data_IF_520813156071
#
_entry.id   IF_520813156071
#
_cell.length_a   1.000
_cell.length_b   1.000
_cell.length_c   1.000
_cell.angle_alpha   90.00
_cell.angle_beta   90.00
_cell.angle_gamma   90.00
#
_symmetry.space_group_name_H-M   'P 1'
#
loop_
_entity.id
_entity.type
_entity.pdbx_description
1 polymer ?
#
# COMPACT_ATOMS: atom_id res chain seq x y z
N UNK A 1 -16.20 2.70 26.81
CA UNK A 1 -16.14 1.38 25.56
C UNK A 1 -16.77 1.80 24.15
N UNK A 2 -15.78 1.77 23.28
CA UNK A 2 -16.63 1.80 21.92
C UNK A 2 -17.46 0.74 21.70
N UNK A 3 -19.16 1.29 21.11
CA UNK A 3 -20.01 0.07 20.83
C UNK A 3 -19.39 -0.29 18.91
N UNK A 4 -18.33 -1.02 19.58
CA UNK A 4 -17.88 -1.73 17.90
C UNK A 4 -18.42 -2.90 17.80
N UNK A 5 -19.27 -3.23 16.72
CA UNK A 5 -19.74 -4.57 16.47
C UNK A 5 -18.85 -4.81 15.00
N UNK A 6 -17.93 -6.12 15.16
CA UNK A 6 -17.29 -6.91 14.06
C UNK A 6 -18.20 -8.00 13.61
N UNK A 7 -18.16 -8.16 12.25
CA UNK A 7 -19.15 -9.17 11.41
C UNK A 7 -17.48 -9.78 10.90
N UNK A 8 -17.79 -11.66 10.99
CA UNK A 8 -17.11 -11.77 10.40
C UNK A 8 -17.45 -13.10 9.39
N UNK A 9 -16.55 -13.53 7.94
CA UNK A 9 -17.56 -14.25 6.89
C UNK A 9 -18.62 -13.12 6.62
N UNK A 10 -18.44 -12.47 6.19
CA UNK A 10 -19.51 -11.10 6.09
C UNK A 10 -18.54 -10.39 4.90
N UNK A 11 -19.04 -10.46 3.48
CA UNK A 11 -18.33 -10.01 2.39
C UNK A 11 -18.73 -9.45 1.21
N UNK A 12 -18.04 -7.98 1.62
CA UNK A 12 -18.72 -6.87 0.98
C UNK A 12 -18.84 -7.40 -1.16
N UNK A 13 -20.05 -7.01 -1.36
CA UNK A 13 -19.79 -7.12 -2.99
C UNK A 13 -20.27 -5.97 -3.73
N UNK A 14 -20.71 -4.96 -2.87
CA UNK A 14 -21.42 -3.63 -4.04
C UNK A 14 -21.33 -2.44 -2.54
N UNK A 15 -21.47 -1.31 -3.18
CA UNK A 15 -22.38 -0.42 -2.66
C UNK A 15 -23.38 0.46 -3.57
N UNK A 16 -24.53 1.26 -2.34
CA UNK A 16 -25.03 1.56 -2.76
C UNK A 16 -25.17 3.21 -2.21
N UNK A 17 -25.13 4.07 -3.10
CA UNK A 17 -24.89 5.40 -2.42
C UNK A 17 -26.28 6.02 -2.74
N UNK A 18 -26.58 6.85 -1.54
CA UNK A 18 -28.12 7.22 -1.70
C UNK A 18 -27.57 9.00 -1.05
N UNK A 19 -28.60 9.93 -0.79
CA UNK A 19 -28.60 10.67 -0.88
C UNK A 19 -28.15 11.07 0.64
N UNK A 20 -29.27 10.14 1.23
CA UNK A 20 -29.14 10.20 3.06
C UNK A 20 -28.68 9.14 3.52
N UNK A 21 -28.16 7.74 2.83
CA UNK A 21 -27.47 7.29 3.30
C UNK A 21 -26.50 6.29 2.46
N UNK A 22 -25.93 4.94 3.15
CA UNK A 22 -24.99 4.34 2.07
C UNK A 22 -25.19 3.03 2.76
N UNK A 23 -25.57 2.55 1.50
CA UNK A 23 -25.57 0.55 1.82
C UNK A 23 -24.08 -0.08 1.20
N UNK A 24 -23.76 -1.09 2.15
CA UNK A 24 -22.92 -2.02 2.10
C UNK A 24 -23.66 -3.34 1.68
N UNK A 25 -23.54 -3.65 0.25
CA UNK A 25 -24.48 -5.18 -0.13
C UNK A 25 -23.21 -5.90 -0.06
N UNK A 26 -23.89 -7.05 1.63
CA UNK A 26 -22.93 -8.18 1.09
C UNK A 26 -23.34 -9.42 1.09
N UNK A 27 -22.45 -11.07 1.48
CA UNK A 27 -23.32 -12.07 0.99
C UNK A 27 -24.80 -12.57 2.23
N UNK A 28 -24.61 -11.59 3.17
CA UNK A 28 -25.82 -11.61 4.35
C UNK A 28 -26.16 -10.83 4.52
N UNK A 29 -26.97 -9.96 3.23
CA UNK A 29 -28.07 -8.67 3.27
C UNK A 29 -27.28 -7.33 2.97
N UNK A 30 -27.99 -6.32 3.12
CA UNK A 30 -27.36 -4.78 3.22
C UNK A 30 -27.40 -4.05 4.13
N UNK A 31 -25.99 -3.79 4.98
CA UNK A 31 -25.53 -3.10 5.43
C UNK A 31 -26.08 -1.39 5.60
N UNK A 32 -26.82 -0.69 6.09
CA UNK A 32 -26.96 0.92 5.94
C UNK A 32 -25.87 0.93 7.13
N UNK A 33 -25.61 2.59 6.85
CA UNK A 33 -24.84 3.26 7.22
C UNK A 33 -25.34 4.90 6.89
N UNK A 34 -24.63 6.11 7.34
CA UNK A 34 -24.13 7.51 7.10
C UNK A 34 -23.02 7.50 6.26
N UNK A 35 -22.27 7.22 6.57
CA UNK A 35 -20.78 7.26 5.81
C UNK A 35 -20.08 5.74 5.94
N UNK A 36 -19.36 5.49 4.79
CA UNK A 36 -18.54 3.86 4.96
C UNK A 36 -17.11 4.38 4.28
N UNK A 37 -15.95 3.53 5.23
CA UNK A 37 -14.37 3.91 4.84
C UNK A 37 -14.30 2.15 4.20
N UNK A 38 -14.05 2.65 2.76
CA UNK A 38 -12.95 1.86 2.31
C UNK A 38 -11.92 1.31 3.04
N UNK A 39 -12.03 0.21 3.68
CA UNK A 39 -10.70 -0.15 4.13
C UNK A 39 -9.91 -1.75 3.24
N UNK A 40 -10.79 -2.18 2.37
CA UNK A 40 -10.85 -3.24 1.89
C UNK A 40 -9.89 -3.31 0.71
N UNK A 41 -8.81 -3.10 0.89
CA UNK A 41 -7.35 -3.12 0.58
C UNK A 41 -7.47 -2.72 -0.99
N UNK A 42 -6.28 -3.17 -2.32
CA UNK A 42 -6.12 -2.63 -3.09
C UNK A 42 -6.96 -3.02 -4.71
N UNK A 43 -7.48 -4.08 -4.51
CA UNK A 43 -9.15 -4.47 -4.99
C UNK A 43 -10.30 -3.88 -4.22
N UNK A 44 -10.15 -3.12 -3.97
CA UNK A 44 -11.04 -2.45 -2.98
C UNK A 44 -12.50 -1.78 -4.35
N UNK A 45 -13.73 -2.49 -3.90
CA UNK A 45 -14.81 -2.56 -4.21
C UNK A 45 -15.65 -0.51 -4.26
N UNK A 46 -15.26 -0.22 -3.07
CA UNK A 46 -15.71 0.65 -2.38
C UNK A 46 -14.84 2.22 -3.59
N UNK A 47 -13.53 1.82 -3.83
CA UNK A 47 -13.40 2.52 -4.48
C UNK A 47 -13.45 2.32 -6.37
N UNK A 48 -13.65 1.43 -6.31
CA UNK A 48 -14.80 0.78 -7.77
C UNK A 48 -15.83 2.08 -8.03
N UNK A 49 -16.62 2.18 -6.80
CA UNK A 49 -17.75 2.34 -6.81
C UNK A 49 -18.02 3.77 -6.96
N UNK A 50 -16.62 4.35 -7.08
CA UNK A 50 -16.56 6.08 -7.13
C UNK A 50 -15.87 6.27 -8.18
N UNK A 51 -15.71 5.08 -9.15
CA UNK A 51 -14.50 5.56 -10.61
C UNK A 51 -13.56 6.19 -10.35
N UNK A 52 -12.80 5.51 -9.39
CA UNK A 52 -11.37 5.80 -8.59
C UNK A 52 -10.49 4.95 -9.58
N UNK A 53 -9.35 5.38 -10.35
CA UNK A 53 -8.91 4.42 -10.99
C UNK A 53 -7.31 4.02 -10.28
N UNK A 54 -6.39 3.11 -10.97
CA UNK A 54 -5.11 3.07 -10.00
C UNK A 54 -4.18 2.09 -10.71
N UNK A 55 -3.07 2.36 -10.91
CA UNK A 55 -2.16 1.36 -11.09
C UNK A 55 -1.08 0.72 -10.34
N UNK A 56 -0.91 -0.53 -10.82
CA UNK A 56 -0.57 -1.49 -9.28
C UNK A 56 0.83 -2.08 -9.90
N UNK A 57 1.38 -2.55 -8.66
CA UNK A 57 2.46 -3.05 -8.93
C UNK A 57 2.19 -4.65 -8.36
N UNK A 58 2.83 -5.66 -8.40
CA UNK A 58 3.08 -6.90 -7.80
C UNK A 58 3.80 -7.16 -6.63
N UNK A 59 3.39 -7.16 -5.58
CA UNK A 59 4.55 -7.70 -4.77
C UNK A 59 4.86 -9.36 -4.30
N UNK A 60 5.40 -10.07 -4.70
CA UNK A 60 6.08 -11.75 -4.57
C UNK A 60 6.57 -12.27 -3.38
N UNK A 61 6.27 -13.10 -2.38
CA UNK A 61 6.92 -13.48 -1.54
C UNK A 61 7.05 -15.41 -1.04
N UNK A 62 7.60 -15.69 -1.42
CA UNK A 62 8.45 -17.15 -0.81
C UNK A 62 9.05 -17.17 0.41
N UNK A 63 8.17 -17.76 1.52
CA UNK A 63 8.66 -18.25 2.64
C UNK A 63 9.44 -19.80 2.41
N UNK A 64 10.60 -20.04 2.85
CA UNK A 64 11.17 -21.47 2.83
C UNK A 64 11.49 -21.54 4.51
N UNK A 65 11.06 -22.81 4.68
CA UNK A 65 11.47 -23.27 5.98
C UNK A 65 13.11 -23.61 6.38
N UNK A 66 13.89 -22.85 6.47
CA UNK A 66 15.63 -22.51 6.83
C UNK A 66 15.79 -21.78 7.64
N UNK A 67 17.13 -21.81 8.76
CA UNK A 67 17.14 -21.28 9.42
C UNK A 67 18.00 -20.19 9.20
N UNK A 68 18.17 -18.99 9.39
CA UNK A 68 18.59 -17.63 9.09
C UNK A 68 18.09 -16.79 10.33
N UNK A 69 19.78 -16.55 11.11
CA UNK A 69 19.88 -15.79 11.92
C UNK A 69 20.37 -14.28 11.60
N UNK A 70 20.64 -14.35 10.54
CA UNK A 70 20.95 -13.03 9.62
C UNK A 70 20.64 -11.88 10.14
N UNK A 71 21.04 -10.91 10.37
CA UNK A 71 20.61 -9.66 11.15
C UNK A 71 20.21 -8.18 10.18
N UNK A 72 20.66 -8.58 8.95
CA UNK A 72 20.40 -7.24 7.98
C UNK A 72 18.95 -7.79 6.80
N UNK A 73 18.69 -6.81 5.96
CA UNK A 73 17.75 -7.36 4.96
C UNK A 73 18.55 -7.07 3.97
N UNK A 74 18.69 -7.99 3.03
CA UNK A 74 19.08 -7.69 1.94
C UNK A 74 18.37 -7.12 0.39
N UNK A 75 18.73 -5.81 0.18
CA UNK A 75 18.02 -5.94 -1.36
C UNK A 75 18.97 -6.00 -2.41
N UNK A 76 18.21 -6.20 -3.31
CA UNK A 76 19.04 -6.49 -4.89
C UNK A 76 17.81 -5.66 -5.63
N UNK A 77 18.61 -5.09 -6.40
CA UNK A 77 18.31 -3.95 -7.37
C UNK A 77 18.88 -4.83 -8.97
N UNK A 78 18.71 -5.20 -8.82
CA UNK A 78 18.58 -5.91 -10.83
C UNK A 78 17.89 -5.48 -11.79
N UNK A 79 17.98 -4.31 -12.62
CA UNK A 79 17.53 -3.88 -13.63
C UNK A 79 17.07 -4.67 -14.99
N UNK A 80 17.87 -5.42 -15.14
CA UNK A 80 17.66 -7.23 -15.70
C UNK A 80 16.79 -8.02 -15.51
N UNK A 81 16.13 -8.08 -14.50
CA UNK A 81 15.23 -8.85 -13.75
C UNK A 81 13.64 -8.17 -13.44
N UNK A 82 13.66 -6.90 -13.08
CA UNK A 82 12.79 -5.90 -12.60
C UNK A 82 13.29 -4.48 -12.70
N UNK A 83 12.75 -3.55 -13.72
CA UNK A 83 13.21 -2.52 -13.71
C UNK A 83 12.33 -0.75 -13.51
N UNK A 84 11.25 -1.46 -12.45
CA UNK A 84 10.55 -0.28 -11.42
C UNK A 84 10.55 -1.06 -10.53
N UNK A 85 11.58 -2.00 -9.58
CA UNK A 85 11.05 -2.50 -8.29
C UNK A 85 13.07 -3.24 -8.28
N UNK A 86 12.49 -4.30 -7.11
CA UNK A 86 14.04 -4.72 -6.48
C UNK A 86 13.47 -6.55 -5.76
N UNK A 87 14.42 -7.15 -5.75
CA UNK A 87 14.28 -8.83 -5.08
C UNK A 87 14.69 -8.21 -3.27
N UNK A 88 14.26 -8.90 -2.63
CA UNK A 88 15.07 -8.97 -0.78
C UNK A 88 15.15 -10.37 -0.76
N UNK A 89 15.78 -10.63 0.03
CA UNK A 89 16.02 -11.67 1.32
C UNK A 89 15.94 -11.16 2.64
N UNK A 90 14.86 -11.27 3.56
CA UNK A 90 14.83 -11.35 5.05
C UNK A 90 14.64 -12.57 6.11
N UNK A 91 16.30 -12.52 6.69
CA UNK A 91 15.92 -13.58 7.31
C UNK A 91 14.84 -13.49 8.83
N UNK A 92 14.28 -14.69 8.76
CA UNK A 92 13.03 -15.11 9.70
C UNK A 92 13.63 -15.76 11.13
N UNK A 93 14.47 -16.21 11.61
CA UNK A 93 14.95 -17.38 12.59
C UNK A 93 15.06 -18.73 12.03
N UNK A 94 13.73 -18.86 11.79
CA UNK A 94 13.39 -20.52 11.41
C UNK A 94 13.28 -20.59 9.72
N UNK A 95 12.64 -19.42 9.48
CA UNK A 95 12.52 -19.80 7.93
C UNK A 95 13.86 -18.17 7.50
N UNK A 96 13.12 -18.55 5.69
CA UNK A 96 13.86 -17.10 4.58
C UNK A 96 12.56 -16.95 4.40
N UNK A 97 12.76 -15.87 4.24
CA UNK A 97 11.76 -14.57 3.05
C UNK A 97 12.57 -14.17 1.95
N UNK A 98 12.23 -14.46 0.88
CA UNK A 98 12.53 -14.35 -0.49
C UNK A 98 11.39 -13.33 -1.37
N UNK A 99 11.44 -12.07 -1.82
CA UNK A 99 10.66 -11.24 -2.49
C UNK A 99 10.71 -10.73 -3.50
N UNK A 100 10.02 -10.46 -4.20
CA UNK A 100 10.20 -9.87 -5.53
C UNK A 100 9.16 -8.54 -5.53
N UNK A 101 9.04 -6.98 -5.76
CA UNK A 101 8.61 -6.33 -6.21
C UNK A 101 8.98 -5.78 -7.72
N UNK A 102 7.56 -5.38 -8.16
CA UNK A 102 7.47 -4.64 -9.93
C UNK A 102 6.76 -4.40 -10.41
N UNK A 103 6.47 -4.50 -11.66
CA UNK A 103 5.46 -4.18 -12.68
C UNK A 103 5.42 -5.94 -13.09
N UNK A 104 6.30 -6.50 -13.53
CA UNK A 104 6.53 -8.09 -13.82
C UNK A 104 7.07 -8.71 -12.74
N UNK A 105 6.87 -8.84 -11.76
CA UNK A 105 7.37 -9.85 -10.63
C UNK A 105 6.60 -10.83 -10.81
N UNK A 106 7.26 -12.31 -10.58
CA UNK A 106 6.83 -13.55 -10.78
C UNK A 106 7.57 -14.34 -10.02
N UNK A 107 7.44 -15.67 -10.15
CA UNK A 107 7.84 -16.70 -8.95
C UNK A 107 9.12 -17.48 -9.60
N UNK A 108 9.08 -17.35 -11.24
CA UNK A 108 9.64 -18.22 -11.69
C UNK A 108 11.17 -17.30 -11.81
N UNK A 109 11.34 -16.01 -11.73
CA UNK A 109 12.06 -15.23 -11.94
C UNK A 109 12.66 -15.64 -10.43
N UNK A 110 11.94 -15.03 -9.28
CA UNK A 110 12.41 -15.57 -7.90
C UNK A 110 12.91 -16.61 -7.93
N UNK A 111 12.44 -17.57 -8.31
CA UNK A 111 13.35 -18.83 -8.02
C UNK A 111 14.48 -18.95 -8.55
N UNK A 112 14.51 -18.39 -10.11
CA UNK A 112 15.67 -18.84 -10.82
C UNK A 112 17.14 -18.11 -9.35
N UNK A 113 16.43 -16.76 -9.45
CA UNK A 113 17.74 -15.54 -8.52
C UNK A 113 18.09 -16.41 -7.39
N UNK A 114 17.38 -16.45 -6.42
CA UNK A 114 17.30 -17.11 -5.09
C UNK A 114 17.95 -19.01 -5.07
N UNK A 115 17.87 -19.39 -6.38
CA UNK A 115 18.42 -21.00 -6.24
C UNK A 115 16.91 -21.89 -5.54
N UNK A 116 16.19 -21.25 -5.18
CA UNK A 116 14.77 -21.57 -4.56
C UNK A 116 13.96 -22.46 -4.99
N UNK A 117 13.40 -23.70 -4.36
CA UNK A 117 12.31 -24.74 -4.59
C UNK A 117 11.48 -25.03 -3.12
N UNK A 118 10.54 -25.50 -3.69
CA UNK A 118 10.07 -26.19 -1.88
C UNK A 118 9.47 -24.73 -0.57
N UNK A 119 8.41 -24.01 -1.37
CA UNK A 119 8.07 -22.76 -0.36
C UNK A 119 6.56 -22.65 -0.44
N UNK A 120 6.39 -21.94 0.60
CA UNK A 120 4.87 -21.07 0.67
C UNK A 120 4.95 -19.64 -0.01
N UNK A 121 3.81 -19.49 -1.18
CA UNK A 121 4.09 -18.79 -1.99
C UNK A 121 2.76 -17.47 -1.36
N UNK A 122 2.55 -16.19 -1.10
CA UNK A 122 2.28 -14.82 -0.93
C UNK A 122 2.42 -14.08 -1.88
N UNK A 123 1.25 -13.27 -2.59
CA UNK A 123 1.09 -11.73 -3.11
C UNK A 123 0.21 -11.54 -3.56
N UNK A 124 0.62 -10.04 -3.69
CA UNK A 124 -0.58 -8.74 -3.64
C UNK A 124 -0.90 -7.85 -4.87
N UNK A 125 -1.75 -6.98 -4.98
CA UNK A 125 -1.63 -6.08 -5.86
C UNK A 125 -0.83 -5.13 -4.99
N UNK A 126 -0.09 -4.42 -5.41
CA UNK A 126 0.43 -3.23 -4.95
C UNK A 126 0.47 -1.48 -5.56
N UNK A 127 -1.03 -1.17 -4.57
CA UNK A 127 -1.28 0.20 -5.38
C UNK A 127 0.26 0.87 -6.10
N UNK A 128 -0.01 2.22 -6.42
CA UNK A 128 0.85 3.01 -6.82
C UNK A 128 0.09 4.08 -7.61
N UNK A 129 0.31 5.63 -7.03
CA UNK A 129 0.42 6.76 -7.64
C UNK A 129 -1.07 7.05 -6.43
N UNK A 130 -1.34 8.25 -6.89
CA UNK A 130 -2.71 9.02 -6.47
C UNK A 130 -3.78 8.65 -7.36
N UNK A 131 -4.86 8.36 -6.83
CA UNK A 131 -6.72 8.56 -7.14
C UNK A 131 -7.51 8.86 -6.05
N UNK A 132 -8.91 9.46 -6.54
CA UNK A 132 -9.61 10.03 -5.42
C UNK A 132 -9.74 9.19 -4.18
N UNK A 133 -9.93 10.00 -3.39
CA UNK A 133 -9.78 8.91 -2.20
C UNK A 133 -11.10 9.17 -1.11
N UNK A 134 -12.32 9.57 -1.86
CA UNK A 134 -13.73 10.33 -0.90
C UNK A 134 -14.72 10.67 -1.88
N UNK A 135 -15.82 10.67 -1.96
CA UNK A 135 -17.31 10.89 -2.16
C UNK A 135 -18.48 11.48 -1.79
N UNK A 136 -19.11 11.57 -1.99
CA UNK A 136 -20.80 11.65 -0.80
C UNK A 136 -20.50 10.20 -0.14
N UNK A 137 -20.55 10.11 1.22
CA UNK A 137 -20.52 9.21 2.21
C UNK A 137 -19.47 8.57 2.21
N UNK A 138 -18.51 8.30 1.51
CA UNK A 138 -17.40 7.54 1.11
C UNK A 138 -16.02 8.68 1.30
N UNK A 139 -15.39 7.40 1.80
CA UNK A 139 -14.00 7.73 2.23
C UNK A 139 -13.28 6.48 1.91
N UNK A 140 -12.11 6.21 1.68
CA UNK A 140 -11.09 5.49 1.25
C UNK A 140 -9.93 5.36 1.98
N UNK A 141 -9.24 4.63 2.80
CA UNK A 141 -8.09 4.41 3.61
C UNK A 141 -7.30 3.10 3.35
N UNK A 142 -6.21 3.34 3.43
CA UNK A 142 -5.06 2.39 3.76
C UNK A 142 -4.64 1.76 1.73
N UNK A 143 -4.42 0.93 1.48
CA UNK A 143 -4.28 0.34 0.00
C UNK A 143 -5.27 1.13 -0.97
N UNK A 144 -6.55 0.83 -0.53
CA UNK A 144 -7.86 1.46 -0.99
C UNK A 144 -7.35 2.48 -1.36
N UNK A 145 -6.90 3.64 -0.93
CA UNK A 145 -6.30 4.77 -1.28
C UNK A 145 -4.87 4.85 -1.91
N UNK A 146 -4.50 4.17 -2.16
CA UNK A 146 -3.19 4.38 -2.42
C UNK A 146 -2.11 4.67 -1.51
N UNK A 147 -2.48 4.66 -0.06
CA UNK A 147 -1.84 4.90 0.54
C UNK A 147 -0.43 4.19 1.43
N UNK A 148 0.17 3.71 0.07
CA UNK A 148 1.55 3.13 -0.07
C UNK A 148 2.78 3.89 0.05
N UNK A 149 3.72 3.48 0.11
CA UNK A 149 5.15 3.88 0.26
C UNK A 149 5.60 3.60 -1.18
N UNK A 150 5.75 3.86 -1.77
CA UNK A 150 5.72 3.42 -3.52
C UNK A 150 7.93 3.08 -3.73
N UNK A 151 8.30 3.39 -2.71
CA UNK A 151 9.48 2.77 -2.87
C UNK A 151 10.06 1.46 -2.42
N UNK A 152 9.48 1.42 -1.35
CA UNK A 152 9.64 0.09 -0.59
C UNK A 152 8.17 -1.18 -0.66
N UNK A 153 7.12 -0.40 -1.08
CA UNK A 153 5.85 -0.90 -1.38
C UNK A 153 5.38 -1.55 -0.13
N UNK A 154 6.06 -0.83 1.18
CA UNK A 154 5.18 -0.87 2.49
C UNK A 154 4.11 0.27 2.53
N UNK A 155 2.98 -0.13 3.56
CA UNK A 155 1.72 0.38 3.40
C UNK A 155 1.40 0.86 4.70
N UNK A 156 1.53 0.27 5.79
CA UNK A 156 1.15 -0.13 7.11
C UNK A 156 1.24 1.65 7.98
N UNK A 157 2.22 2.09 7.93
CA UNK A 157 2.54 3.04 8.40
C UNK A 157 1.88 4.36 8.16
N UNK A 158 1.93 4.28 6.70
CA UNK A 158 1.16 5.49 5.92
C UNK A 158 -0.56 5.31 6.29
N UNK A 159 -0.90 3.62 6.34
CA UNK A 159 -2.39 3.31 6.12
C UNK A 159 -2.66 3.70 8.30
N UNK A 160 -1.90 3.56 8.85
CA UNK A 160 -2.46 4.14 10.31
C UNK A 160 -2.52 5.03 10.40
N UNK A 161 -1.57 6.36 9.81
CA UNK A 161 -1.20 7.59 10.19
C UNK A 161 -2.31 8.07 9.25
N UNK A 162 -3.10 7.62 8.22
CA UNK A 162 -4.22 7.79 7.78
C UNK A 162 -5.54 7.69 7.86
N UNK A 163 -5.72 6.47 8.43
CA UNK A 163 -6.72 6.20 9.95
C UNK A 163 -7.43 6.98 10.87
N UNK A 164 -5.79 7.67 11.46
CA UNK A 164 -6.24 8.69 12.63
C UNK A 164 -7.07 9.88 12.06
N UNK A 165 -6.59 10.10 10.89
CA UNK A 165 -7.15 11.49 9.69
C UNK A 165 -8.29 11.18 9.66
N UNK A 166 -8.74 10.14 8.76
CA UNK A 166 -9.87 9.53 8.64
C UNK A 166 -10.94 9.79 10.07
N UNK A 167 -10.30 9.31 11.01
CA UNK A 167 -11.44 9.25 12.35
C UNK A 167 -11.46 10.52 12.85
N UNK A 168 -10.77 11.37 12.67
CA UNK A 168 -11.17 12.75 12.91
C UNK A 168 -11.86 13.92 12.24
N UNK A 169 -11.47 13.42 10.65
CA UNK A 169 -12.83 14.34 9.73
C UNK A 169 -13.92 13.59 9.89
N UNK A 170 -14.22 12.47 9.74
CA UNK A 170 -15.31 11.71 10.38
C UNK A 170 -16.43 11.74 11.13
N UNK A 171 -15.40 12.56 12.67
CA UNK A 171 -16.31 13.03 13.56
C UNK A 171 -16.57 14.54 13.67
N UNK A 172 -15.72 15.22 12.99
CA UNK A 172 -16.80 16.59 11.87
C UNK A 172 -18.07 16.53 10.94
N UNK A 173 -18.17 15.34 10.61
CA UNK A 173 -18.91 15.36 9.59
C UNK A 173 -20.01 15.02 10.75
N UNK A 174 -19.74 14.08 11.49
CA UNK A 174 -20.89 13.49 12.34
C UNK A 174 -21.25 15.02 12.86
N UNK A 175 -20.58 15.41 13.59
CA UNK A 175 -20.61 16.62 14.40
C UNK A 175 -21.93 17.95 13.86
N UNK A 176 -21.32 17.92 12.53
CA UNK A 176 -22.05 18.60 11.55
C UNK A 176 -23.05 18.38 10.75
N UNK A 177 -23.48 17.00 10.64
CA UNK A 177 -24.23 16.33 9.93
C UNK A 177 -24.25 16.13 8.49
N UNK A 178 -22.99 16.91 8.15
CA UNK A 178 -22.42 16.87 6.68
C UNK A 178 -21.42 15.54 6.24
N UNK A 179 -21.88 14.60 5.26
CA UNK A 179 -21.25 13.52 4.80
C UNK A 179 -21.03 13.77 3.30
N UNK A 180 -21.19 15.03 2.87
CA UNK A 180 -21.21 15.93 1.57
C UNK A 180 -19.32 15.58 1.01
N UNK A 181 -19.18 15.52 -0.47
CA UNK A 181 -17.73 15.33 -0.48
C UNK A 181 -17.26 16.91 -0.44
N UNK A 182 -18.03 17.79 -0.56
CA UNK A 182 -17.35 19.09 0.19
C UNK A 182 -16.56 18.69 1.45
N UNK A 183 -17.34 18.61 2.74
CA UNK A 183 -16.94 18.29 3.84
C UNK A 183 -15.70 17.24 4.18
N UNK A 184 -15.96 16.04 3.09
CA UNK A 184 -15.14 14.95 3.00
C UNK A 184 -13.61 15.09 1.91
N UNK A 185 -13.58 16.09 1.50
CA UNK A 185 -12.39 16.40 0.22
C UNK A 185 -11.13 16.68 1.82
N UNK A 186 -11.98 17.29 2.66
CA UNK A 186 -10.25 17.48 3.38
C UNK A 186 -9.82 16.78 3.87
N UNK A 187 -10.34 15.89 4.40
CA UNK A 187 -9.41 14.13 3.81
C UNK A 187 -8.33 14.29 3.38
N UNK A 188 -8.67 14.08 1.72
CA UNK A 188 -7.52 14.19 0.96
C UNK A 188 -6.22 15.28 0.79
N UNK A 189 -7.12 16.44 1.20
CA UNK A 189 -6.12 17.58 1.32
C UNK A 189 -5.04 17.31 2.62
N UNK A 190 -5.57 16.94 3.73
CA UNK A 190 -4.51 16.59 4.78
C UNK A 190 -3.71 15.50 4.51
N UNK A 191 -4.17 13.99 4.31
CA UNK A 191 -3.37 12.76 4.05
C UNK A 191 -2.06 13.59 2.94
N UNK A 192 -2.50 14.02 1.63
CA UNK A 192 -1.46 14.58 0.67
C UNK A 192 -0.46 14.99 1.31
N UNK A 193 -1.25 16.31 2.26
CA UNK A 193 -0.04 17.20 3.23
C UNK A 193 1.20 16.04 3.88
N UNK A 194 0.23 15.16 4.71
CA UNK A 194 1.15 14.78 5.76
C UNK A 194 2.13 13.44 4.93
N UNK A 195 1.65 12.67 3.64
CA UNK A 195 2.33 11.70 3.01
C UNK A 195 2.55 11.92 1.57
N UNK A 196 1.80 13.19 0.90
CA UNK A 196 1.94 12.97 -0.37
C UNK A 196 3.44 13.12 -1.11
N UNK A 197 4.04 14.03 -0.56
CA UNK A 197 5.54 14.31 -1.04
C UNK A 197 6.18 13.39 -0.92
N UNK A 198 6.42 12.24 0.22
CA UNK A 198 6.60 11.15 -0.04
C UNK A 198 6.37 9.63 -1.20
N UNK A 199 5.04 9.79 -1.16
CA UNK A 199 4.98 8.94 -2.29
C UNK A 199 5.19 9.23 -3.73
N UNK A 200 5.48 10.51 -4.04
CA UNK A 200 5.69 11.18 -5.43
C UNK A 200 6.97 11.27 -5.11
N UNK A 201 7.98 11.53 -4.42
CA UNK A 201 9.22 10.77 -4.71
C UNK A 201 9.69 9.41 -4.68
N UNK A 202 9.07 8.88 -4.16
CA UNK A 202 8.95 7.34 -4.56
C UNK A 202 8.78 6.78 -5.83
N UNK A 203 7.79 7.38 -6.40
CA UNK A 203 7.26 7.50 -7.56
C UNK A 203 8.27 7.94 -8.68
N UNK A 204 8.80 9.70 -8.62
CA UNK A 204 10.04 9.83 -9.32
C UNK A 204 11.53 9.26 -9.54
N UNK A 205 11.61 8.56 -7.70
CA UNK A 205 12.96 7.35 -7.47
C UNK A 205 12.69 6.30 -8.91
N UNK A 206 11.63 5.86 -8.61
CA UNK A 206 11.12 4.45 -9.68
C UNK A 206 11.47 4.60 -11.04
N UNK A 207 10.78 5.97 -11.35
CA UNK A 207 11.05 5.96 -13.02
C UNK A 207 12.39 6.88 -13.41
N UNK A 208 12.87 7.63 -12.46
CA UNK A 208 14.52 7.61 -12.51
C UNK A 208 15.04 6.25 -12.99
N UNK A 209 14.69 5.84 -12.07
CA UNK A 209 16.22 4.29 -11.65
C UNK A 209 15.68 3.44 -13.12
N UNK A 210 14.14 3.46 -13.35
CA UNK A 210 14.02 2.54 -14.65
C UNK A 210 14.31 3.40 -15.99
N UNK A 211 14.77 4.38 -15.93
CA UNK A 211 15.76 5.02 -17.71
C UNK A 211 17.17 5.37 -16.98
N UNK A 212 17.44 5.35 -15.97
CA UNK A 212 18.91 5.28 -15.58
C UNK A 212 20.00 4.57 -16.06
N UNK A 213 20.58 4.68 -16.87
CA UNK A 213 21.88 3.59 -17.45
C UNK A 213 22.03 2.39 -16.08
N UNK A 214 22.86 1.68 -16.55
CA UNK A 214 23.20 0.25 -15.49
C UNK A 214 24.48 1.23 -14.92
N UNK A 215 25.12 1.46 -15.32
CA UNK A 215 26.32 2.23 -15.15
C UNK A 215 26.39 3.63 -14.24
N UNK A 216 25.23 4.30 -14.40
CA UNK A 216 25.37 5.72 -13.32
C UNK A 216 25.02 5.03 -11.75
N UNK A 217 24.18 3.15 -12.11
CA UNK A 217 23.40 3.03 -11.14
C UNK A 217 24.52 2.69 -9.98
N UNK A 218 25.26 1.73 -10.45
CA UNK A 218 26.67 1.10 -10.08
C UNK A 218 27.43 2.16 -9.42
N UNK A 219 27.78 3.93 -10.31
CA UNK A 219 28.29 4.93 -9.41
C UNK A 219 27.55 5.16 -8.11
N UNK A 220 26.42 5.43 -8.37
CA UNK A 220 25.87 6.10 -7.48
C UNK A 220 25.44 4.76 -6.48
N UNK A 221 25.49 3.26 -5.95
CA UNK A 221 25.72 2.64 -4.94
C UNK A 221 27.05 2.62 -3.93
N UNK A 222 28.32 2.57 -4.90
CA UNK A 222 29.49 2.63 -4.78
C UNK A 222 29.40 3.92 -3.73
N UNK A 223 28.62 5.40 -4.23
CA UNK A 223 28.67 6.58 -3.47
C UNK A 223 28.14 6.45 -2.51
N UNK A 224 27.02 5.85 -2.42
CA UNK A 224 25.61 5.60 -1.28
C UNK A 224 26.35 4.79 -0.39
N UNK A 225 27.24 4.12 -0.44
CA UNK A 225 27.94 3.00 0.38
C UNK A 225 28.86 3.85 1.09
N UNK A 226 29.47 4.87 1.07
CA UNK A 226 29.89 5.33 1.54
C UNK A 226 29.17 6.46 2.68
N UNK A 227 27.86 6.34 2.66
CA UNK A 227 27.02 7.24 3.55
C UNK A 227 25.71 6.00 4.48
N UNK A 228 26.38 4.84 4.76
CA UNK A 228 25.88 3.57 5.59
C UNK A 228 24.58 4.09 6.28
N UNK A 229 25.05 5.28 7.25
CA UNK A 229 24.57 5.46 8.21
C UNK A 229 23.15 6.31 8.58
N UNK A 230 22.95 6.56 7.09
CA UNK A 230 22.00 7.87 7.09
C UNK A 230 20.30 7.86 6.08
N UNK A 231 20.17 6.50 6.06
CA UNK A 231 18.82 5.94 5.50
C UNK A 231 17.60 5.23 6.24
N UNK A 232 16.79 6.03 7.03
CA UNK A 232 15.60 6.26 7.68
C UNK A 232 15.06 5.71 6.64
N UNK A 233 14.30 4.76 5.87
CA UNK A 233 13.68 4.18 5.37
C UNK A 233 12.20 4.95 5.09
N UNK A 234 11.79 4.94 6.26
CA UNK A 234 9.93 5.71 6.67
C UNK A 234 10.04 7.13 6.12
N UNK A 235 11.61 7.99 6.94
CA UNK A 235 11.11 9.89 6.66
C UNK A 235 10.39 10.12 7.09
N UNK A 236 9.58 9.70 8.43
CA UNK A 236 9.00 10.45 9.01
C UNK A 236 9.68 10.64 10.06
N UNK A 237 9.56 12.20 10.34
CA UNK A 237 10.92 12.57 11.50
C UNK A 237 9.87 12.48 12.57
N UNK A 238 10.18 11.54 13.57
CA UNK A 238 9.87 11.30 14.96
C UNK A 238 9.52 12.72 15.46
#
# INVERSE_FOLDING_TARGET
MLDTKIFFKNKAKGVEIKKDRVGIVTDKGTMKARVVVGADGANSIIARAINSKLRFKLGIIAIKRERDNGKAVDLYFRKDLVRDGFLWHIPRGNAREYGMFGSNANYSMLEKFFGIKKYKRFGGLMPAGYRKTYADRILLIGDAASQTKPWSGGGVIYSLACAKLSAYILKRAFDKEDFSSGMLRLYEVLWKRLIGWQIKAGMLFWDAYSMAPTSCMRAAFLFIKGLQHALDMDFIKS
#
